data_IF_074426757012
#
_entry.id   IF_074426757012
#
_cell.length_a   1.000
_cell.length_b   1.000
_cell.length_c   1.000
_cell.angle_alpha   90.00
_cell.angle_beta   90.00
_cell.angle_gamma   90.00
#
_symmetry.space_group_name_H-M   'P 1'
#
loop_
_entity.id
_entity.type
_entity.pdbx_description
1 polymer ?
#
# COMPACT_ATOMS: atom_id res chain seq x y z
N UNK A 1 -13.07 -21.18 55.68
CA UNK A 1 -13.87 -19.67 56.32
C UNK A 1 -12.41 -19.26 57.12
N UNK A 2 -12.08 -17.93 56.63
CA UNK A 2 -10.90 -17.03 56.64
C UNK A 2 -10.75 -15.99 58.16
N UNK A 3 -9.57 -15.09 58.57
CA UNK A 3 -9.38 -15.07 60.21
C UNK A 3 -10.32 -13.58 60.47
N UNK A 4 -10.85 -13.05 59.24
CA UNK A 4 -11.88 -12.17 59.46
C UNK A 4 -13.24 -12.65 59.67
N UNK A 5 -13.42 -13.52 58.66
CA UNK A 5 -14.76 -13.51 59.22
C UNK A 5 -15.29 -14.91 60.73
N UNK A 6 -13.82 -15.61 61.28
CA UNK A 6 -14.05 -16.13 62.17
C UNK A 6 -13.90 -15.15 63.52
N UNK A 7 -12.92 -14.23 63.17
CA UNK A 7 -13.13 -13.02 64.25
C UNK A 7 -14.84 -12.07 64.66
N UNK A 8 -15.01 -12.12 63.31
CA UNK A 8 -16.43 -11.24 63.69
C UNK A 8 -17.50 -12.38 63.98
N UNK A 9 -17.39 -13.41 64.26
CA UNK A 9 -18.25 -14.29 64.79
C UNK A 9 -18.15 -14.55 66.24
N UNK A 10 -16.86 -14.69 66.56
CA UNK A 10 -16.51 -14.87 67.75
C UNK A 10 -16.30 -13.10 68.82
N UNK A 11 -16.19 -12.79 68.23
CA UNK A 11 -16.49 -11.05 68.84
C UNK A 11 -17.03 -10.66 69.37
N UNK A 12 -18.40 -10.87 69.31
CA UNK A 12 -19.71 -11.00 70.13
C UNK A 12 -20.02 -11.99 71.07
N UNK A 13 -19.32 -12.74 71.47
CA UNK A 13 -19.52 -13.99 72.45
C UNK A 13 -18.15 -13.81 73.12
N UNK A 14 -17.13 -13.65 73.18
CA UNK A 14 -15.98 -13.20 73.33
C UNK A 14 -15.00 -12.65 73.67
N UNK A 15 -14.29 -11.98 74.75
CA UNK A 15 -13.18 -11.13 74.50
C UNK A 15 -12.02 -11.25 75.89
N UNK A 16 -10.92 -10.97 74.64
CA UNK A 16 -9.73 -10.90 75.60
C UNK A 16 -8.47 -9.91 75.03
N UNK A 17 -7.27 -10.71 75.74
CA UNK A 17 -6.60 -9.21 75.40
C UNK A 17 -5.58 -9.99 74.23
N UNK A 18 -5.61 -9.78 72.89
CA UNK A 18 -5.02 -10.02 71.76
C UNK A 18 -5.78 -11.62 70.55
N UNK A 19 -7.33 -11.28 71.51
CA UNK A 19 -8.42 -12.16 70.29
C UNK A 19 -8.08 -12.33 69.19
N UNK A 20 -7.64 -10.70 68.69
CA UNK A 20 -7.83 -10.24 66.82
C UNK A 20 -6.29 -11.67 66.17
N UNK A 21 -5.17 -11.72 67.31
CA UNK A 21 -4.08 -12.08 67.08
C UNK A 21 -4.08 -13.52 67.14
N UNK A 22 -4.22 -13.96 67.76
CA UNK A 22 -4.90 -15.36 68.28
C UNK A 22 -5.81 -15.95 66.99
N UNK A 23 -6.80 -15.81 66.69
CA UNK A 23 -7.70 -16.12 65.80
C UNK A 23 -6.80 -16.10 64.64
N UNK A 24 -5.85 -14.72 64.19
CA UNK A 24 -5.33 -15.03 63.17
C UNK A 24 -4.19 -15.80 63.26
N UNK A 25 -3.67 -16.07 64.24
CA UNK A 25 -2.59 -16.99 64.17
C UNK A 25 -3.21 -18.82 64.36
N UNK A 26 -4.31 -19.07 65.02
CA UNK A 26 -5.09 -20.15 64.94
C UNK A 26 -5.34 -20.62 63.65
N UNK A 27 -6.36 -19.57 62.29
CA UNK A 27 -7.08 -20.10 61.08
C UNK A 27 -5.25 -20.03 60.55
N UNK A 28 -4.07 -19.91 60.66
CA UNK A 28 -2.99 -19.78 59.85
C UNK A 28 -2.41 -21.28 60.29
N UNK A 29 -2.52 -21.70 61.65
CA UNK A 29 -1.59 -23.06 61.98
C UNK A 29 -3.17 -24.26 61.85
N UNK A 30 -4.12 -23.78 61.41
CA UNK A 30 -5.23 -24.86 61.24
C UNK A 30 -5.38 -25.50 59.93
N UNK A 31 -4.97 -27.07 60.15
CA UNK A 31 -4.76 -27.62 58.48
C UNK A 31 -6.15 -27.67 58.17
N UNK A 32 -7.07 -27.73 58.59
CA UNK A 32 -8.24 -27.80 57.77
C UNK A 32 -8.91 -26.53 57.14
N UNK A 33 -8.24 -25.35 57.93
CA UNK A 33 -8.40 -24.24 57.05
C UNK A 33 -7.44 -23.75 55.69
N UNK A 34 -6.34 -24.12 56.24
CA UNK A 34 -5.45 -24.15 55.14
C UNK A 34 -5.41 -24.89 53.86
N UNK A 35 -6.16 -26.08 54.44
CA UNK A 35 -6.41 -27.51 53.40
C UNK A 35 -7.72 -26.91 52.51
N UNK A 36 -8.66 -25.64 52.69
CA UNK A 36 -9.67 -25.17 52.17
C UNK A 36 -9.37 -23.97 51.30
N UNK A 37 -7.94 -23.46 51.71
CA UNK A 37 -8.14 -21.87 51.80
C UNK A 37 -7.88 -21.47 50.06
N UNK A 38 -8.39 -20.55 49.61
CA UNK A 38 -8.02 -19.81 47.72
C UNK A 38 -6.56 -19.59 48.07
N UNK A 39 -5.48 -19.90 47.78
CA UNK A 39 -4.41 -19.55 47.24
C UNK A 39 -4.76 -18.65 45.39
N UNK A 40 -4.28 -17.17 46.15
CA UNK A 40 -3.93 -16.32 45.24
C UNK A 40 -3.06 -17.03 44.51
N UNK A 41 -3.15 -17.37 42.93
CA UNK A 41 -2.35 -17.47 41.95
C UNK A 41 -2.18 -16.58 41.20
N UNK A 42 -1.30 -15.64 40.80
CA UNK A 42 -0.69 -14.91 40.17
C UNK A 42 -0.49 -15.34 38.68
N UNK A 43 -1.45 -15.47 38.16
CA UNK A 43 -1.35 -16.36 36.76
C UNK A 43 -1.30 -15.72 35.09
N UNK A 44 -0.61 -13.70 36.04
CA UNK A 44 -0.22 -13.24 35.08
C UNK A 44 1.12 -13.56 34.11
N UNK A 45 0.56 -13.91 32.76
CA UNK A 45 1.56 -14.35 31.71
C UNK A 45 2.85 -12.58 32.05
N UNK A 46 3.56 -12.62 32.20
CA UNK A 46 4.56 -11.64 32.57
C UNK A 46 4.62 -10.93 30.78
N UNK A 47 3.39 -9.77 30.82
CA UNK A 47 3.23 -8.83 29.52
C UNK A 47 4.77 -8.47 28.84
N UNK A 48 5.56 -9.14 27.79
CA UNK A 48 6.40 -8.58 27.35
C UNK A 48 6.06 -7.14 26.41
N UNK A 49 6.75 -6.31 26.57
CA UNK A 49 6.54 -5.18 25.95
C UNK A 49 6.61 -5.80 24.41
N UNK A 50 5.60 -5.83 23.34
CA UNK A 50 6.11 -5.86 21.64
C UNK A 50 6.78 -4.64 21.57
N UNK A 51 7.90 -4.51 20.80
CA UNK A 51 8.76 -3.44 20.17
C UNK A 51 7.68 -3.12 19.13
N UNK A 52 7.80 -1.76 19.11
CA UNK A 52 7.01 -0.93 18.04
C UNK A 52 7.77 -1.48 16.63
N UNK A 53 7.61 -1.50 15.40
CA UNK A 53 7.87 -1.58 14.39
C UNK A 53 8.27 0.12 14.07
N UNK A 54 9.44 0.55 13.52
CA UNK A 54 9.91 1.78 13.34
C UNK A 54 9.61 2.17 11.83
N UNK A 55 8.69 1.27 11.03
CA UNK A 55 8.74 1.72 9.38
C UNK A 55 6.90 1.52 9.37
N UNK A 56 6.66 1.94 9.03
CA UNK A 56 4.75 1.23 7.94
C UNK A 56 5.09 -0.34 7.37
N UNK A 57 4.05 -0.69 7.43
CA UNK A 57 4.02 -2.21 6.82
C UNK A 57 5.00 -2.66 7.13
N UNK A 58 5.97 -2.91 8.02
CA UNK A 58 6.78 -3.82 8.87
C UNK A 58 6.37 -4.65 9.94
N UNK A 59 4.97 -4.48 10.12
CA UNK A 59 4.60 -5.89 10.92
C UNK A 59 2.91 -5.57 10.68
N UNK A 60 2.00 -6.31 9.81
CA UNK A 60 1.05 -6.59 9.78
C UNK A 60 -0.09 -7.58 10.45
N UNK A 61 -0.93 -6.89 11.20
CA UNK A 61 -1.64 -8.43 12.63
C UNK A 61 -2.91 -8.63 11.30
N UNK A 62 -2.63 -9.46 11.12
CA UNK A 62 -3.90 -10.07 10.02
C UNK A 62 -4.77 -10.83 11.20
N UNK A 63 -6.39 -11.03 11.24
CA UNK A 63 -7.16 -11.89 12.09
C UNK A 63 -8.05 -11.70 10.95
N UNK A 64 -9.21 -12.61 11.37
CA UNK A 64 -10.66 -13.49 11.28
C UNK A 64 -12.05 -13.43 11.78
N UNK A 65 -12.85 -12.50 11.90
CA UNK A 65 -13.75 -12.46 11.98
C UNK A 65 -14.55 -13.36 11.40
N UNK A 66 -15.70 -14.07 12.31
CA UNK A 66 -16.62 -15.31 11.83
C UNK A 66 -16.29 -16.50 12.36
N UNK A 67 -17.31 -17.48 12.08
CA UNK A 67 -18.35 -17.46 11.46
C UNK A 67 -19.33 -16.45 11.43
N UNK A 68 -20.21 -15.74 10.62
CA UNK A 68 -20.96 -14.97 10.64
C UNK A 68 -22.15 -15.93 10.61
N UNK A 69 -23.03 -15.84 10.93
CA UNK A 69 -24.36 -17.29 11.19
C UNK A 69 -25.70 -16.10 11.18
N UNK A 70 -26.79 -15.84 10.43
CA UNK A 70 -26.67 -16.36 8.76
C UNK A 70 -25.93 -15.33 8.16
N UNK A 71 -25.03 -15.84 7.19
CA UNK A 71 -24.64 -15.43 6.25
C UNK A 71 -25.33 -14.12 5.46
N UNK A 72 -24.32 -12.77 5.28
CA UNK A 72 -24.86 -11.67 4.74
C UNK A 72 -25.62 -11.91 3.18
N UNK A 73 -26.42 -11.33 2.66
CA UNK A 73 -26.93 -10.96 1.98
C UNK A 73 -26.48 -11.21 0.19
N UNK A 74 -25.18 -11.31 0.24
CA UNK A 74 -24.22 -11.52 -0.58
C UNK A 74 -23.37 -12.84 -0.60
N UNK A 75 -23.58 -13.73 1.05
CA UNK A 75 -23.15 -14.62 1.11
C UNK A 75 -21.49 -14.41 1.78
N UNK A 76 -21.66 -13.19 2.30
CA UNK A 76 -20.06 -13.11 3.14
C UNK A 76 -20.30 -14.09 4.15
N UNK A 77 -19.42 -14.66 4.70
CA UNK A 77 -18.96 -15.33 6.23
C UNK A 77 -18.04 -14.92 7.02
N UNK A 78 -17.13 -14.69 6.55
CA UNK A 78 -16.05 -13.42 7.24
C UNK A 78 -15.37 -12.06 7.03
N UNK A 79 -14.75 -12.10 7.70
CA UNK A 79 -13.98 -11.12 7.69
C UNK A 79 -12.86 -10.56 7.96
N UNK A 80 -12.30 -10.38 6.98
CA UNK A 80 -10.54 -9.87 7.39
C UNK A 80 -9.87 -9.05 7.54
N UNK A 81 -9.57 -8.72 8.81
CA UNK A 81 -8.78 -7.37 9.42
C UNK A 81 -7.44 -7.73 9.49
N UNK A 82 -7.00 -6.39 8.90
CA UNK A 82 -5.87 -6.64 8.36
C UNK A 82 -5.10 -4.82 9.66
N UNK A 83 -4.35 -5.23 10.30
CA UNK A 83 -3.75 -3.55 11.07
C UNK A 83 -2.45 -3.66 10.82
N UNK A 84 -1.85 -2.19 10.21
CA UNK A 84 -0.55 -1.95 10.35
C UNK A 84 -0.28 -1.55 11.50
N UNK A 85 0.96 -2.48 12.43
CA UNK A 85 0.80 -1.79 13.84
C UNK A 85 1.61 -0.26 13.71
N UNK A 86 2.48 -0.03 12.91
CA UNK A 86 3.05 0.94 12.79
C UNK A 86 1.92 2.31 13.10
N UNK A 87 1.53 2.69 11.73
CA UNK A 87 0.54 3.70 11.52
C UNK A 87 -0.75 3.23 12.38
N UNK A 88 -0.93 2.21 12.77
CA UNK A 88 -2.25 1.64 13.59
C UNK A 88 -3.63 1.84 13.00
N UNK A 89 -3.36 1.97 11.45
CA UNK A 89 -4.13 1.56 10.13
C UNK A 89 -4.67 0.31 10.10
N UNK A 90 -6.26 0.20 10.04
CA UNK A 90 -6.75 -1.26 9.84
C UNK A 90 -7.81 -0.84 8.81
N UNK A 91 -7.78 -1.79 7.81
CA UNK A 91 -8.64 -2.55 6.57
C UNK A 91 -9.31 -3.69 6.71
N UNK A 92 -10.68 -3.92 6.35
CA UNK A 92 -11.77 -4.82 6.56
C UNK A 92 -11.75 -4.94 4.88
N UNK A 93 -11.55 -6.85 5.05
CA UNK A 93 -12.17 -7.22 3.54
C UNK A 93 -13.24 -8.59 4.00
N UNK A 94 -14.41 -8.17 3.55
CA UNK A 94 -15.42 -9.25 3.80
C UNK A 94 -15.34 -10.73 2.81
N UNK A 95 -15.64 -11.46 3.22
CA UNK A 95 -14.97 -12.94 2.76
C UNK A 95 -16.17 -13.80 2.10
N UNK A 96 -16.17 -14.64 1.63
CA UNK A 96 -17.60 -15.86 1.52
C UNK A 96 -17.05 -17.10 1.64
N UNK A 97 -15.52 -17.25 1.73
CA UNK A 97 -14.84 -18.79 2.01
C UNK A 97 -13.47 -18.13 2.33
N UNK A 98 -12.94 -18.96 3.21
CA UNK A 98 -11.64 -18.77 3.82
C UNK A 98 -10.47 -19.36 2.65
N UNK A 99 -11.01 -20.36 1.49
CA UNK A 99 -10.11 -20.54 0.75
C UNK A 99 -10.36 -19.81 -0.58
N UNK A 100 -9.19 -19.03 -1.35
CA UNK A 100 -9.44 -18.41 -2.23
C UNK A 100 -8.55 -18.52 -2.64
N UNK A 101 -8.11 -18.44 -4.21
CA UNK A 101 -6.94 -17.98 -4.61
C UNK A 101 -6.86 -16.66 -5.38
N UNK A 102 -7.92 -15.91 -5.80
CA UNK A 102 -7.92 -14.25 -5.60
C UNK A 102 -8.98 -13.97 -5.19
N UNK A 103 -8.77 -12.46 -4.16
CA UNK A 103 -9.41 -11.90 -3.41
C UNK A 103 -9.80 -10.50 -4.20
N UNK A 104 -10.73 -10.07 -4.05
CA UNK A 104 -11.05 -8.53 -4.29
C UNK A 104 -11.53 -7.45 -3.44
N UNK A 105 -10.31 -6.78 -3.29
CA UNK A 105 -10.12 -5.83 -2.56
C UNK A 105 -9.37 -4.05 -3.15
N UNK A 106 -10.36 -3.05 -2.75
CA UNK A 106 -10.08 -1.90 -3.19
C UNK A 106 -10.90 -1.78 -4.60
N UNK A 107 -11.26 -2.47 -5.51
CA UNK A 107 -12.09 -2.45 -6.26
C UNK A 107 -10.43 -3.04 -7.66
N UNK A 108 -9.77 -3.86 -6.89
CA UNK A 108 -8.74 -4.67 -7.73
C UNK A 108 -9.28 -6.36 -7.50
N UNK A 109 -8.35 -7.30 -8.09
CA UNK A 109 -8.00 -8.40 -7.80
C UNK A 109 -6.58 -8.94 -7.33
N UNK A 110 -6.43 -9.18 -6.14
CA UNK A 110 -5.01 -9.82 -5.52
C UNK A 110 -5.16 -11.25 -5.75
N UNK A 111 -4.23 -12.18 -5.96
CA UNK A 111 -3.62 -13.32 -5.17
C UNK A 111 -3.12 -14.35 -6.85
N UNK A 112 -2.22 -15.33 -6.48
CA UNK A 112 -1.59 -15.97 -7.12
C UNK A 112 -0.63 -15.01 -7.63
N UNK A 113 0.02 -14.38 -6.69
CA UNK A 113 1.72 -13.39 -7.17
C UNK A 113 1.10 -12.54 -8.10
N UNK A 114 -0.03 -12.18 -8.67
CA UNK A 114 -0.75 -11.15 -9.11
C UNK A 114 -1.57 -10.60 -8.64
N UNK A 115 -1.71 -8.92 -9.17
CA UNK A 115 -2.74 -7.99 -8.99
C UNK A 115 -2.94 -7.39 -9.90
N UNK A 116 -4.87 -7.03 -10.48
CA UNK A 116 -5.21 -6.32 -11.32
C UNK A 116 -6.55 -5.47 -11.13
N UNK A 117 -7.10 -5.28 -12.19
CA UNK A 117 -8.39 -4.30 -11.88
C UNK A 117 -9.22 -5.29 -11.80
N UNK A 118 -10.63 -5.08 -10.93
CA UNK A 118 -11.43 -5.92 -11.07
C UNK A 118 -12.10 -6.22 -11.75
N UNK A 119 -12.58 -7.70 -12.04
CA UNK A 119 -13.71 -7.99 -13.26
C UNK A 119 -14.97 -7.73 -13.59
N UNK A 120 -15.59 -7.19 -12.62
CA UNK A 120 -16.57 -6.25 -12.82
C UNK A 120 -16.93 -5.08 -13.58
N UNK A 121 -15.43 -4.36 -13.10
CA UNK A 121 -14.54 -3.04 -13.52
C UNK A 121 -14.79 -3.00 -15.35
N UNK A 122 -13.51 -4.52 -15.54
CA UNK A 122 -13.70 -4.43 -16.79
C UNK A 122 -14.48 -4.68 -17.81
N UNK A 123 -15.33 -5.45 -17.12
CA UNK A 123 -16.66 -5.91 -17.67
C UNK A 123 -17.61 -4.55 -18.21
N UNK A 124 -17.34 -3.88 -16.84
CA UNK A 124 -17.92 -2.44 -17.64
C UNK A 124 -17.44 -1.66 -18.42
N UNK A 125 -15.77 -1.87 -18.71
CA UNK A 125 -15.01 -1.05 -19.49
C UNK A 125 -15.48 -1.52 -20.60
N UNK A 126 -15.83 -2.96 -21.37
CA UNK A 126 -15.47 -3.66 -22.29
C UNK A 126 -16.86 -3.55 -22.88
N UNK A 127 -17.65 -3.15 -22.14
CA UNK A 127 -19.06 -2.80 -22.47
C UNK A 127 -19.46 -1.13 -22.72
N UNK A 128 -18.34 -0.18 -22.21
CA UNK A 128 -18.39 1.04 -22.40
C UNK A 128 -18.86 1.42 -24.00
N UNK A 129 -19.49 2.56 -24.08
CA UNK A 129 -20.11 3.00 -25.25
C UNK A 129 -18.98 4.11 -25.78
N UNK A 130 -18.89 4.80 -26.54
CA UNK A 130 -18.49 6.09 -27.69
C UNK A 130 -18.72 7.22 -26.87
N UNK A 131 -18.35 8.02 -25.62
CA UNK A 131 -18.79 9.04 -25.24
C UNK A 131 -18.96 10.14 -26.34
N UNK A 132 -20.12 10.81 -26.40
CA UNK A 132 -20.59 12.02 -27.23
C UNK A 132 -20.40 13.20 -26.42
N UNK A 133 -19.83 13.27 -25.42
CA UNK A 133 -20.44 14.66 -24.31
C UNK A 133 -19.05 14.89 -24.15
N UNK A 134 -18.28 16.09 -23.64
CA UNK A 134 -17.00 16.25 -22.91
C UNK A 134 -17.25 15.71 -21.19
N UNK A 135 -18.57 15.53 -20.66
CA UNK A 135 -18.76 15.20 -19.34
C UNK A 135 -18.81 13.82 -19.34
N UNK A 136 -19.12 12.83 -20.23
CA UNK A 136 -18.99 11.72 -20.28
C UNK A 136 -17.33 11.39 -20.73
N UNK A 137 -16.39 11.73 -21.81
CA UNK A 137 -15.29 11.34 -21.77
C UNK A 137 -14.33 12.04 -20.39
N UNK A 138 -14.65 12.70 -20.00
CA UNK A 138 -14.21 12.92 -18.31
C UNK A 138 -14.27 11.62 -17.51
N UNK A 139 -15.62 11.31 -17.51
CA UNK A 139 -15.79 10.28 -16.41
C UNK A 139 -15.33 9.04 -17.05
N UNK A 140 -15.18 8.65 -18.24
CA UNK A 140 -14.39 7.76 -18.74
C UNK A 140 -13.00 7.67 -18.64
N UNK A 141 -12.69 8.54 -18.63
CA UNK A 141 -10.65 9.25 -18.20
C UNK A 141 -10.96 9.25 -16.78
N UNK A 142 -11.56 9.52 -16.06
CA UNK A 142 -11.56 9.13 -14.82
C UNK A 142 -11.43 7.54 -13.90
N UNK A 143 -12.51 7.45 -14.91
CA UNK A 143 -12.33 5.75 -14.59
C UNK A 143 -11.32 4.69 -15.11
N UNK A 144 -10.76 5.06 -16.91
CA UNK A 144 -9.75 4.53 -16.83
C UNK A 144 -8.11 5.00 -16.21
N UNK A 145 -8.53 6.11 -15.74
CA UNK A 145 -7.31 6.62 -15.04
C UNK A 145 -7.44 5.88 -14.11
N UNK A 146 -8.11 5.64 -13.02
CA UNK A 146 -8.03 4.82 -11.84
C UNK A 146 -7.58 3.74 -11.90
N UNK A 147 -7.18 3.13 -13.22
CA UNK A 147 -6.58 1.92 -13.64
C UNK A 147 -5.08 2.20 -14.34
N UNK A 148 -4.73 3.23 -14.35
CA UNK A 148 -3.63 4.01 -15.35
C UNK A 148 -2.29 3.10 -14.42
N UNK A 149 -1.89 2.97 -13.91
CA UNK A 149 -1.04 2.03 -13.02
C UNK A 149 -0.41 0.76 -13.40
N UNK A 150 -1.73 0.33 -14.44
CA UNK A 150 -1.72 -0.88 -15.41
C UNK A 150 -0.98 -0.89 -16.68
N UNK A 151 -1.23 0.27 -17.11
CA UNK A 151 -1.35 0.72 -18.84
C UNK A 151 0.22 1.49 -18.59
N UNK A 152 0.96 0.74 -19.39
CA UNK A 152 1.94 1.52 -20.15
C UNK A 152 1.90 2.94 -20.85
N UNK A 153 2.53 4.19 -20.41
CA UNK A 153 2.62 5.12 -21.54
C UNK A 153 0.78 6.10 -21.09
N UNK A 154 0.24 5.37 -20.43
CA UNK A 154 -1.47 5.89 -20.40
C UNK A 154 -1.69 7.42 -20.77
N UNK A 155 0.15 8.08 -20.62
CA UNK A 155 -0.75 9.86 -20.52
C UNK A 155 -0.46 9.69 -21.88
N UNK A 156 0.69 8.97 -22.65
CA UNK A 156 0.57 9.00 -24.42
C UNK A 156 -0.79 8.96 -24.74
N UNK A 157 -1.17 7.48 -24.33
CA UNK A 157 -2.61 7.16 -25.10
C UNK A 157 -3.73 7.47 -24.84
N UNK A 158 -3.94 8.54 -23.58
CA UNK A 158 -5.46 9.22 -23.16
C UNK A 158 -4.82 11.11 -24.02
N UNK A 159 -3.64 10.89 -24.65
CA UNK A 159 -3.73 12.20 -25.12
C UNK A 159 -5.03 12.79 -25.96
N UNK A 160 -5.24 12.03 -27.18
CA UNK A 160 -5.91 12.78 -27.48
C UNK A 160 -7.65 12.98 -27.02
N UNK A 161 -7.69 11.98 -26.26
CA UNK A 161 -8.95 11.97 -25.27
C UNK A 161 -8.70 13.29 -24.28
N UNK A 162 -7.98 13.46 -23.45
CA UNK A 162 -7.67 14.64 -22.66
C UNK A 162 -7.99 16.21 -23.35
N UNK A 163 -7.59 16.31 -24.63
CA UNK A 163 -7.37 17.62 -25.15
C UNK A 163 -8.96 17.93 -25.78
N UNK A 164 -9.89 16.66 -25.63
CA UNK A 164 -11.38 17.11 -25.52
C UNK A 164 -11.85 17.51 -24.98
N UNK A 165 -11.56 17.33 -23.47
CA UNK A 165 -12.12 18.24 -22.27
C UNK A 165 -11.06 19.39 -21.71
N UNK A 166 -10.80 19.79 -22.71
CA UNK A 166 -10.25 21.46 -22.50
C UNK A 166 -11.21 22.58 -22.24
N UNK A 167 -11.13 23.22 -21.56
CA UNK A 167 -12.15 24.12 -21.10
C UNK A 167 -11.95 25.13 -22.43
N UNK A 168 -11.30 25.08 -23.45
CA UNK A 168 -11.91 25.95 -24.79
C UNK A 168 -12.27 25.08 -26.08
N UNK A 169 -12.76 24.32 -25.88
CA UNK A 169 -13.65 23.59 -26.68
C UNK A 169 -14.80 23.23 -26.07
N UNK A 170 -15.66 23.03 -27.79
CA UNK A 170 -17.44 22.50 -27.38
C UNK A 170 -17.67 21.46 -26.26
N UNK A 171 -19.02 21.60 -25.88
CA UNK A 171 -19.20 20.75 -24.88
C UNK A 171 -19.91 19.24 -25.74
N UNK A 172 -19.70 19.17 -27.34
CA UNK A 172 -20.02 18.49 -28.26
C UNK A 172 -18.55 17.95 -28.69
N UNK A 173 -18.47 16.39 -28.92
CA UNK A 173 -16.84 16.32 -29.15
C UNK A 173 -16.76 15.97 -30.51
N UNK A 174 -15.87 16.60 -30.92
CA UNK A 174 -15.37 16.54 -32.53
C UNK A 174 -14.62 15.02 -32.31
N UNK A 175 -15.10 14.10 -32.99
CA UNK A 175 -14.22 12.56 -32.72
C UNK A 175 -13.82 11.90 -33.78
N UNK A 176 -12.42 11.74 -34.13
CA UNK A 176 -11.87 11.51 -35.24
C UNK A 176 -11.54 10.07 -35.02
N UNK A 177 -10.45 9.87 -36.19
CA UNK A 177 -9.66 8.50 -35.79
C UNK A 177 -8.95 8.33 -35.04
N UNK A 178 -8.45 9.26 -34.57
CA UNK A 178 -7.18 9.69 -33.41
C UNK A 178 -7.69 9.12 -32.00
N UNK A 179 -8.87 9.98 -31.73
CA UNK A 179 -9.76 9.67 -30.44
C UNK A 179 -10.01 8.22 -30.57
N UNK A 180 -10.92 7.40 -31.10
CA UNK A 180 -11.13 5.86 -31.42
C UNK A 180 -10.46 5.21 -31.32
N UNK A 181 -8.93 5.65 -32.01
CA UNK A 181 -7.22 4.94 -31.50
C UNK A 181 -7.23 4.53 -30.49
N UNK A 182 -6.97 5.76 -29.71
CA UNK A 182 -6.63 6.11 -28.13
C UNK A 182 -7.98 5.44 -27.55
N UNK A 183 -9.15 5.53 -28.01
CA UNK A 183 -10.05 4.54 -26.85
C UNK A 183 -9.97 3.11 -26.92
N UNK A 184 -10.10 2.66 -28.13
CA UNK A 184 -10.23 1.69 -28.47
C UNK A 184 -8.62 0.46 -27.52
N UNK A 185 -7.91 1.43 -28.11
CA UNK A 185 -6.49 0.93 -27.50
C UNK A 185 -6.32 0.86 -26.04
N UNK A 186 -7.03 1.76 -25.20
CA UNK A 186 -7.16 1.97 -23.96
C UNK A 186 -8.06 0.65 -23.32
N UNK A 187 -9.25 0.59 -23.92
CA UNK A 187 -10.11 -0.73 -23.72
C UNK A 187 -9.23 -2.11 -23.47
N UNK A 188 -8.47 -2.38 -24.95
CA UNK A 188 -7.50 -3.53 -25.05
C UNK A 188 -7.11 -3.70 -23.81
N UNK A 189 -5.84 -2.64 -23.68
CA UNK A 189 -4.82 -2.86 -22.79
C UNK A 189 -5.61 -3.11 -21.16
N UNK A 190 -6.36 -2.40 -20.90
CA UNK A 190 -7.60 -2.85 -19.89
C UNK A 190 -7.90 -4.69 -19.68
N UNK A 191 -8.64 -4.85 -20.83
CA UNK A 191 -9.52 -6.10 -21.14
C UNK A 191 -8.40 -7.08 -21.66
N UNK A 192 -7.08 -6.81 -21.96
CA UNK A 192 -6.08 -8.12 -22.15
C UNK A 192 -5.34 -8.42 -21.09
N UNK A 193 -6.48 -8.43 -20.08
CA UNK A 193 -5.71 -8.83 -18.56
C UNK A 193 -4.10 -8.11 -18.22
N UNK A 194 -4.14 -7.07 -18.04
CA UNK A 194 -3.10 -6.81 -17.21
C UNK A 194 -2.78 -6.77 -15.51
N UNK A 195 -2.96 -8.32 -15.72
CA UNK A 195 -2.44 -8.68 -14.41
C UNK A 195 -0.87 -8.01 -14.22
N UNK A 196 -0.10 -7.82 -13.43
CA UNK A 196 0.68 -6.98 -12.63
C UNK A 196 1.34 -7.95 -11.67
N UNK A 197 2.68 -8.26 -11.64
CA UNK A 197 2.79 -8.32 -10.25
C UNK A 197 3.04 -8.24 -8.59
N UNK A 198 1.99 -8.92 -7.78
CA UNK A 198 2.43 -8.45 -6.59
C UNK A 198 4.10 -8.61 -5.85
N UNK A 199 4.50 -7.22 -5.33
CA UNK A 199 5.73 -7.27 -4.74
C UNK A 199 6.14 -7.84 -3.84
N UNK A 200 7.39 -8.64 -4.15
CA UNK A 200 8.07 -8.59 -2.62
C UNK A 200 9.21 -7.84 -2.07
N UNK A 201 7.89 -7.80 -0.47
CA UNK A 201 8.86 -6.55 0.48
C UNK A 201 11.05 -6.98 0.58
N UNK A 202 11.22 -8.17 0.11
CA UNK A 202 12.27 -8.60 0.67
C UNK A 202 13.01 -8.71 -0.50
N UNK A 203 12.70 -8.00 -1.62
CA UNK A 203 13.63 -7.94 -2.77
C UNK A 203 13.47 -6.35 -3.58
N UNK A 204 14.76 -6.07 -3.74
CA UNK A 204 14.92 -4.93 -4.30
C UNK A 204 14.15 -4.48 -5.38
N UNK A 205 13.53 -3.20 -5.23
CA UNK A 205 12.64 -2.63 -6.06
C UNK A 205 13.72 -1.91 -7.71
N UNK A 206 12.77 -2.08 -8.55
CA UNK A 206 13.79 -1.29 -9.82
C UNK A 206 12.84 -0.19 -10.06
N UNK A 207 13.37 1.10 -10.72
CA UNK A 207 12.20 2.19 -11.16
C UNK A 207 13.38 2.50 -12.21
N UNK A 208 12.12 2.23 -13.55
CA UNK A 208 12.94 2.24 -15.19
C UNK A 208 12.23 4.18 -15.58
N UNK A 209 13.05 4.73 -15.82
CA UNK A 209 12.44 6.20 -16.41
C UNK A 209 13.09 6.11 -17.83
N UNK A 210 12.12 6.52 -18.32
CA UNK A 210 11.93 7.16 -19.88
C UNK A 210 11.61 8.19 -20.32
N UNK A 211 12.00 9.44 -20.48
CA UNK A 211 11.69 10.45 -21.23
C UNK A 211 12.04 10.76 -23.05
N UNK A 212 10.72 11.13 -23.34
CA UNK A 212 10.99 11.93 -24.42
C UNK A 212 10.50 13.50 -24.35
N UNK A 213 10.92 13.88 -25.84
CA UNK A 213 10.32 15.24 -25.72
C UNK A 213 9.15 15.90 -25.33
N UNK A 214 8.06 14.95 -25.46
CA UNK A 214 6.88 15.74 -24.61
C UNK A 214 6.25 14.70 -23.30
N UNK A 215 6.95 13.95 -22.80
CA UNK A 215 6.48 13.09 -21.73
C UNK A 215 7.40 12.10 -20.90
N UNK A 216 7.11 11.89 -19.81
CA UNK A 216 7.62 10.66 -18.96
C UNK A 216 7.24 9.50 -19.01
N UNK A 217 7.53 8.45 -19.02
CA UNK A 217 7.11 7.28 -17.81
C UNK A 217 7.77 7.10 -17.32
N UNK A 218 7.66 6.17 -16.29
CA UNK A 218 7.95 4.98 -15.26
C UNK A 218 7.38 4.03 -14.83
N UNK A 219 8.20 2.63 -15.38
CA UNK A 219 7.78 1.43 -14.68
C UNK A 219 8.47 1.17 -13.35
N UNK A 220 7.92 0.76 -12.42
CA UNK A 220 8.57 0.01 -11.38
C UNK A 220 8.65 -1.61 -11.71
N UNK A 221 9.13 -2.27 -11.11
CA UNK A 221 9.76 -3.66 -11.54
C UNK A 221 10.35 -4.42 -10.58
N UNK A 222 10.42 -5.73 -9.87
CA UNK A 222 11.00 -6.84 -9.40
C UNK A 222 11.80 -7.87 -10.16
N UNK A 223 13.10 -7.74 -10.09
CA UNK A 223 13.89 -9.40 -10.76
C UNK A 223 13.35 -10.24 -9.62
N UNK A 224 12.49 -11.35 -10.23
CA UNK A 224 12.54 -12.95 -9.87
C UNK A 224 13.88 -13.44 -9.58
N UNK A 225 13.62 -14.84 -8.61
CA UNK A 225 15.06 -15.50 -8.42
C UNK A 225 14.90 -15.87 -10.14
N UNK A 226 14.64 -16.38 -10.71
CA UNK A 226 15.49 -16.73 -11.84
C UNK A 226 16.05 -15.15 -12.89
N UNK A 227 15.82 -13.90 -12.37
CA UNK A 227 16.51 -12.83 -13.41
C UNK A 227 14.88 -12.62 -14.35
N UNK A 228 14.09 -12.65 -14.46
CA UNK A 228 12.79 -12.21 -14.90
C UNK A 228 12.58 -10.79 -14.60
N UNK A 229 12.40 -9.16 -15.37
CA UNK A 229 11.73 -8.57 -14.47
C UNK A 229 10.35 -8.81 -14.37
N UNK A 230 9.60 -8.01 -13.29
CA UNK A 230 8.30 -8.57 -13.19
C UNK A 230 7.84 -7.22 -13.11
N UNK A 231 6.74 -6.36 -13.94
CA UNK A 231 6.18 -5.10 -13.63
C UNK A 231 4.93 -5.36 -12.68
N UNK A 232 5.29 -4.18 -12.10
CA UNK A 232 4.65 -4.28 -10.54
C UNK A 232 3.19 -2.69 -10.80
N UNK A 233 3.73 -1.64 -11.31
CA UNK A 233 3.02 -0.69 -11.47
C UNK A 233 3.76 0.22 -12.69
N UNK A 234 3.02 0.89 -13.44
CA UNK A 234 3.53 2.09 -14.34
C UNK A 234 2.70 3.12 -13.98
N UNK A 235 3.62 4.36 -14.15
CA UNK A 235 3.01 5.60 -14.05
C UNK A 235 3.78 6.52 -15.30
N UNK A 236 2.73 7.46 -15.54
CA UNK A 236 3.34 8.55 -17.04
C UNK A 236 2.42 9.82 -16.57
N UNK A 237 3.17 11.07 -17.01
CA UNK A 237 2.80 12.43 -17.37
C UNK A 237 3.44 13.06 -18.67
N UNK A 238 2.13 13.56 -18.94
CA UNK A 238 3.19 14.84 -20.05
C UNK A 238 3.75 16.39 -19.27
N UNK A 239 4.85 16.66 -19.74
CA UNK A 239 5.17 18.01 -19.50
C UNK A 239 4.46 18.91 -19.82
N UNK A 240 4.27 20.09 -18.60
CA UNK A 240 4.05 21.49 -19.01
C UNK A 240 4.63 22.11 -19.76
N UNK A 241 4.37 23.31 -19.94
CA UNK A 241 4.87 23.94 -21.07
C UNK A 241 6.12 24.54 -20.77
N UNK A 242 6.41 24.78 -19.41
CA UNK A 242 7.34 25.70 -19.13
C UNK A 242 8.56 23.82 -19.66
N UNK A 243 7.98 22.84 -18.82
CA UNK A 243 9.06 21.41 -18.61
C UNK A 243 9.62 20.82 -20.66
N UNK A 244 8.66 21.06 -20.77
CA UNK A 244 8.85 20.72 -22.98
C UNK A 244 10.52 21.65 -23.17
N UNK A 245 10.64 22.68 -22.36
CA UNK A 245 11.84 23.65 -22.39
C UNK A 245 13.05 23.03 -22.02
N UNK A 246 12.91 22.17 -21.07
CA UNK A 246 14.05 21.38 -19.71
C UNK A 246 14.84 21.09 -21.03
N UNK A 247 16.69 21.31 -20.17
CA UNK A 247 17.33 19.98 -21.21
C UNK A 247 16.90 18.60 -20.98
N UNK A 248 17.55 17.88 -21.65
CA UNK A 248 17.08 16.18 -21.61
C UNK A 248 17.66 15.80 -20.20
N UNK A 249 18.83 16.28 -19.40
CA UNK A 249 19.48 15.78 -18.26
C UNK A 249 17.82 16.26 -17.42
N UNK A 250 17.66 17.58 -17.36
CA UNK A 250 16.43 18.48 -16.48
C UNK A 250 15.13 17.46 -16.58
N UNK A 251 15.11 16.99 -17.43
CA UNK A 251 14.16 15.98 -17.83
C UNK A 251 13.61 14.39 -17.50
N UNK A 252 15.27 13.91 -17.50
CA UNK A 252 15.06 12.67 -16.82
C UNK A 252 15.61 12.98 -15.13
N UNK A 253 16.38 13.91 -15.02
CA UNK A 253 16.12 14.20 -13.59
C UNK A 253 14.66 13.96 -12.65
N UNK A 254 13.68 14.99 -13.48
CA UNK A 254 12.70 15.06 -12.86
C UNK A 254 11.71 14.07 -13.21
N UNK A 255 11.90 12.93 -13.96
CA UNK A 255 11.52 11.43 -14.18
C UNK A 255 11.43 10.85 -13.01
N UNK A 256 13.10 10.58 -13.15
CA UNK A 256 13.53 9.78 -12.06
C UNK A 256 12.27 10.38 -9.96
N UNK A 257 12.64 11.52 -9.70
CA UNK A 257 11.64 12.28 -8.91
C UNK A 257 10.24 12.07 -9.40
N UNK A 258 9.57 12.09 -10.58
CA UNK A 258 8.22 11.66 -10.47
C UNK A 258 8.01 10.05 -10.18
N UNK A 259 8.90 9.28 -10.56
CA UNK A 259 9.05 8.08 -10.52
C UNK A 259 8.44 7.62 -8.83
N UNK A 260 9.79 8.12 -8.08
CA UNK A 260 9.93 8.08 -6.89
C UNK A 260 9.01 8.49 -6.07
N UNK A 261 8.34 9.21 -6.32
CA UNK A 261 7.10 10.22 -5.98
C UNK A 261 5.77 9.61 -6.04
N UNK A 262 5.57 9.04 -7.10
CA UNK A 262 4.67 8.07 -7.51
C UNK A 262 3.95 6.78 -7.02
N UNK A 263 5.79 6.03 -7.03
CA UNK A 263 5.90 4.46 -6.26
C UNK A 263 6.42 4.47 -4.72
N UNK A 264 6.23 5.97 -4.55
CA UNK A 264 6.67 5.57 -2.78
C UNK A 264 5.90 4.82 -2.39
N UNK A 265 4.71 4.85 -2.18
CA UNK A 265 3.59 4.15 -1.37
C UNK A 265 4.16 2.31 -1.74
N UNK A 266 4.94 1.59 -2.87
CA UNK A 266 5.03 0.29 -3.08
C UNK A 266 6.51 -0.10 -2.48
N UNK A 267 7.38 1.05 -2.44
CA UNK A 267 8.80 0.19 -1.50
C UNK A 267 9.25 1.46 -0.38
N UNK A 268 8.17 1.88 0.35
CA UNK A 268 8.48 2.56 1.65
C UNK A 268 9.31 1.61 2.52
N UNK A 269 10.39 2.14 3.06
CA UNK A 269 10.93 1.29 3.73
C UNK A 269 12.24 0.14 3.34
N UNK A 270 11.89 0.00 1.78
CA UNK A 270 12.40 -1.10 0.69
C UNK A 270 13.75 -0.67 -0.01
N UNK A 271 14.91 -1.55 -0.27
CA UNK A 271 15.52 -1.01 -0.98
C UNK A 271 15.39 -0.66 -2.57
N UNK A 272 15.57 0.97 -3.08
CA UNK A 272 15.61 0.94 -4.57
C UNK A 272 16.50 1.34 -5.47
N UNK A 273 16.65 0.77 -6.12
CA UNK A 273 17.45 1.22 -7.47
C UNK A 273 16.62 1.74 -9.01
N UNK A 274 16.97 2.15 -9.38
CA UNK A 274 17.02 3.49 -9.82
C UNK A 274 17.33 3.84 -11.63
N UNK A 275 17.13 2.67 -12.84
CA UNK A 275 17.68 2.61 -13.70
C UNK A 275 17.21 3.79 -14.51
N UNK A 276 18.12 4.33 -15.62
CA UNK A 276 18.19 5.58 -16.07
C UNK A 276 18.93 4.99 -17.49
N UNK A 277 18.88 5.62 -18.63
CA UNK A 277 19.79 5.32 -20.09
C UNK A 277 20.60 6.66 -19.97
N UNK A 278 20.40 7.84 -18.84
CA UNK A 278 20.76 8.80 -19.30
C UNK A 278 22.21 9.29 -18.22
N UNK A 279 23.42 8.72 -18.14
CA UNK A 279 24.38 9.38 -17.72
C UNK A 279 24.96 9.95 -16.73
N UNK A 280 24.71 10.95 -17.20
CA UNK A 280 25.17 12.53 -16.27
C UNK A 280 24.26 12.12 -15.16
N UNK A 281 23.29 11.77 -14.60
CA UNK A 281 22.67 11.85 -13.14
C UNK A 281 23.66 10.77 -12.19
N UNK A 282 25.11 10.06 -12.79
CA UNK A 282 25.53 9.84 -11.76
C UNK A 282 26.27 11.09 -11.24
N UNK A 283 26.17 12.52 -11.43
CA UNK A 283 27.25 12.94 -11.49
C UNK A 283 26.40 14.33 -10.92
N UNK A 284 25.01 14.16 -10.10
CA UNK A 284 24.35 14.85 -9.71
C UNK A 284 24.69 15.20 -8.20
N UNK A 285 25.15 13.95 -8.03
CA UNK A 285 26.08 14.20 -6.07
C UNK A 285 27.08 14.80 -6.22
N UNK A 286 27.82 15.24 -7.65
CA UNK A 286 29.65 15.84 -7.17
C UNK A 286 29.07 16.91 -8.14
N UNK A 287 28.05 17.12 -8.39
CA UNK A 287 27.88 18.74 -9.36
C UNK A 287 27.38 19.68 -8.11
N UNK A 288 28.35 21.11 -8.12
CA UNK A 288 27.52 22.10 -7.48
C UNK A 288 26.41 22.63 -7.94
N UNK A 289 25.19 22.82 -7.26
CA UNK A 289 24.06 22.99 -7.74
C UNK A 289 23.80 24.63 -8.03
N UNK A 290 24.13 24.44 -9.70
CA UNK A 290 24.12 26.19 -10.02
C UNK A 290 22.40 26.97 -9.85
N UNK A 291 21.58 26.21 -9.23
CA UNK A 291 19.89 26.54 -9.07
C UNK A 291 19.76 26.16 -8.10
N UNK A 292 18.71 26.76 -7.20
CA UNK A 292 17.51 26.19 -6.43
C UNK A 292 17.11 25.26 -7.02
N UNK A 293 16.78 24.97 -8.30
CA UNK A 293 16.12 23.94 -8.77
C UNK A 293 16.90 22.91 -8.56
N UNK A 294 18.09 22.64 -9.07
CA UNK A 294 19.60 21.98 -8.90
C UNK A 294 19.43 21.07 -7.28
N UNK A 295 19.66 21.93 -6.27
CA UNK A 295 19.20 21.66 -5.38
C UNK A 295 17.88 20.67 -5.01
N UNK A 296 17.20 21.30 -5.09
CA UNK A 296 15.33 20.31 -4.85
C UNK A 296 16.13 18.86 -5.54
N UNK A 297 16.48 18.56 -6.50
CA UNK A 297 16.78 17.47 -7.26
C UNK A 297 17.81 16.54 -6.62
N UNK A 298 18.63 16.93 -6.36
CA UNK A 298 19.75 16.27 -5.60
C UNK A 298 19.64 16.11 -4.34
N UNK A 299 18.41 17.11 -3.28
CA UNK A 299 17.96 16.63 -1.87
C UNK A 299 17.19 15.64 -2.24
N UNK A 300 16.75 15.45 -3.22
CA UNK A 300 15.25 14.84 -3.61
C UNK A 300 15.83 13.09 -3.54
N UNK A 301 16.94 13.48 -4.62
CA UNK A 301 17.52 11.79 -5.02
C UNK A 301 18.51 11.18 -4.03
N UNK A 302 18.80 12.52 -3.51
CA UNK A 302 20.10 11.51 -2.52
C UNK A 302 19.52 11.31 -0.77
N UNK A 303 19.44 10.26 -0.26
CA UNK A 303 19.08 9.43 0.43
C UNK A 303 19.03 10.38 2.12
N UNK A 304 18.46 11.51 2.01
CA UNK A 304 17.81 12.13 3.29
C UNK A 304 17.20 12.13 4.47
N UNK A 305 16.99 11.06 5.34
CA UNK A 305 16.17 10.96 6.61
C UNK A 305 15.18 10.23 6.58
N UNK A 306 14.76 9.67 6.11
CA UNK A 306 13.45 8.79 5.62
C UNK A 306 13.40 7.23 5.93
N UNK A 307 14.44 6.88 6.05
CA UNK A 307 14.58 5.02 6.21
C UNK A 307 14.39 4.44 4.87
N UNK A 308 14.51 5.14 3.81
CA UNK A 308 14.60 5.09 2.22
C UNK A 308 15.88 4.48 2.24
N UNK A 309 16.18 3.36 1.51
CA UNK A 309 17.40 3.42 0.91
C UNK A 309 18.05 3.37 -0.31
N UNK A 310 17.88 4.50 -1.44
CA UNK A 310 18.05 4.35 -2.30
C UNK A 310 19.70 4.27 -2.83
N UNK A 311 20.06 3.47 -3.88
CA UNK A 311 21.01 2.53 -4.38
C UNK A 311 20.85 2.84 -5.59
N UNK A 312 21.46 4.34 -5.86
CA UNK A 312 21.90 3.65 -7.48
C UNK A 312 22.56 3.04 -8.37
N UNK A 313 22.06 2.35 -8.84
CA UNK A 313 22.64 1.07 -9.92
C UNK A 313 22.05 1.11 -10.84
N UNK A 314 23.35 1.12 -12.05
CA UNK A 314 23.49 1.38 -13.55
C UNK A 314 23.33 0.29 -13.77
N UNK A 315 22.79 -0.54 -14.93
CA UNK A 315 22.95 -1.48 -15.72
C UNK A 315 22.56 -1.09 -16.86
N UNK A 316 23.68 -1.02 -17.68
CA UNK A 316 23.52 -0.05 -18.99
C UNK A 316 23.16 -1.60 -20.12
N UNK A 317 21.69 -1.27 -19.97
CA UNK A 317 21.30 -2.58 -21.48
C UNK A 317 20.21 -1.27 -22.09
N UNK A 318 20.78 -1.11 -23.03
CA UNK A 318 19.86 -0.74 -24.21
C UNK A 318 19.00 -1.46 -24.89
N UNK A 319 17.55 -1.24 -24.68
CA UNK A 319 16.58 -2.45 -24.66
C UNK A 319 15.80 -1.25 -26.44
N UNK A 320 16.80 -2.21 -27.47
CA UNK A 320 16.24 -1.59 -28.39
C UNK A 320 14.67 -2.26 -29.14
#
# INVERSE_FOLDING_TARGET
MGPKKTLERIKYSFFWKGLRANVKKFCVSCRECQLTRSVMVNDGSPITPVARPELPFQVVNMDLIGPIDPPSSKGHKSILCQVDQHTRRGETVSLTSLSVKKIKYLGHTIGGGEHGPDEDKVLAIKRLIRPTTKKEVRSVLELMGFYCAYIPNYAQISTPLTELTKKNKPNEVSWGEAEQSSFDKLKELLCKVTSLATPDANLPFQVHCDTKDYDVGCCLTQQDTDGVYMPIAFASQKFTAKQKNWASIEKEAWAVLYGLNKFDRWFYGAKVEIISDHNPLKYLNQMTPKSPKHWRYRDGITPSLTGLVYSIGVQVHCLG
#
